data_IF_208806685582
#
_entry.id   IF_208806685582
#
_cell.length_a   1.000
_cell.length_b   1.000
_cell.length_c   1.000
_cell.angle_alpha   90.00
_cell.angle_beta   90.00
_cell.angle_gamma   90.00
#
_symmetry.space_group_name_H-M   'P 1'
#
loop_
_entity.id
_entity.type
_entity.pdbx_description
1 polymer ?
#
# COMPACT_ATOMS: atom_id res chain seq x y z
N UNK A 1 4.41 -20.88 13.66
CA UNK A 1 5.78 -19.50 13.46
C UNK A 1 6.88 -20.22 14.31
N UNK A 2 7.77 -20.44 13.69
CA UNK A 2 9.42 -20.63 13.99
C UNK A 2 10.47 -19.49 13.43
N UNK A 3 10.96 -18.97 14.34
CA UNK A 3 12.14 -17.91 14.02
C UNK A 3 13.70 -18.67 13.26
N UNK A 4 13.06 -18.32 12.11
CA UNK A 4 14.70 -18.43 11.65
C UNK A 4 16.29 -18.10 11.42
N UNK A 5 16.04 -16.56 11.87
CA UNK A 5 16.99 -15.47 11.94
C UNK A 5 16.18 -14.16 11.95
N UNK A 6 17.52 -13.43 12.54
CA UNK A 6 17.30 -12.23 13.32
C UNK A 6 18.53 -11.21 12.57
N UNK A 7 18.45 -10.32 12.03
CA UNK A 7 19.70 -9.42 11.77
C UNK A 7 19.27 -8.22 12.21
N UNK A 8 20.94 -7.33 12.44
CA UNK A 8 20.23 -5.88 12.88
C UNK A 8 20.68 -4.85 11.50
N UNK A 9 19.79 -4.16 11.63
CA UNK A 9 20.23 -2.52 10.90
C UNK A 9 21.48 -2.04 11.08
N UNK A 10 22.17 -2.17 12.19
CA UNK A 10 23.41 -1.68 12.35
C UNK A 10 24.43 -2.39 11.99
N UNK A 11 24.20 -3.71 11.15
CA UNK A 11 25.28 -4.46 10.09
C UNK A 11 25.71 -4.02 9.41
N UNK A 12 27.16 -3.91 8.99
CA UNK A 12 27.79 -3.56 7.51
C UNK A 12 26.67 -4.12 6.52
N UNK A 13 26.10 -3.23 5.23
CA UNK A 13 25.68 -3.76 4.27
C UNK A 13 26.91 -4.65 2.89
N UNK A 14 26.28 -5.40 2.38
CA UNK A 14 26.96 -6.86 1.82
C UNK A 14 26.01 -6.84 0.39
N UNK A 15 26.10 -5.77 -0.38
CA UNK A 15 25.69 -6.38 -1.47
C UNK A 15 25.22 -7.77 -2.11
N UNK A 16 24.19 -8.16 -2.95
CA UNK A 16 23.90 -9.09 -3.30
C UNK A 16 22.95 -8.83 -4.80
N UNK A 17 23.32 -9.83 -5.81
CA UNK A 17 22.85 -9.92 -6.84
C UNK A 17 21.79 -10.15 -7.28
N UNK A 18 20.80 -10.78 -6.04
CA UNK A 18 19.22 -11.05 -6.41
C UNK A 18 18.30 -9.69 -5.47
N UNK A 19 19.11 -8.86 -5.58
CA UNK A 19 18.10 -7.73 -5.34
C UNK A 19 17.79 -7.76 -3.98
N UNK A 20 16.75 -8.43 -3.34
CA UNK A 20 16.38 -8.77 -1.68
C UNK A 20 14.92 -7.93 -1.88
N UNK A 21 14.56 -8.15 -0.66
CA UNK A 21 13.03 -7.58 0.15
C UNK A 21 13.75 -6.11 0.29
N UNK A 22 12.72 -5.10 0.03
CA UNK A 22 12.89 -3.76 0.38
C UNK A 22 12.34 -3.76 1.90
N UNK A 23 12.64 -2.72 2.30
CA UNK A 23 12.00 -2.26 3.87
C UNK A 23 12.12 -0.82 3.65
N UNK A 24 11.11 -0.14 4.74
CA UNK A 24 10.84 1.41 5.16
C UNK A 24 10.80 1.40 6.57
N UNK A 25 11.72 1.56 7.53
CA UNK A 25 11.27 1.81 9.07
C UNK A 25 12.51 3.33 9.09
N UNK A 26 11.24 4.01 9.98
CA UNK A 26 11.80 5.41 10.58
C UNK A 26 12.08 6.15 9.44
N UNK A 27 13.79 6.60 9.81
CA UNK A 27 14.26 7.15 8.45
C UNK A 27 15.31 6.45 7.87
N UNK A 28 15.19 4.95 7.58
CA UNK A 28 15.49 4.24 6.82
C UNK A 28 15.06 3.66 5.71
N UNK A 29 15.99 2.95 4.72
CA UNK A 29 15.02 1.98 3.94
C UNK A 29 16.90 1.68 3.62
N UNK A 30 16.18 0.04 3.13
CA UNK A 30 16.83 -0.67 1.85
C UNK A 30 16.54 -1.89 1.80
N UNK A 31 17.47 -2.86 1.28
CA UNK A 31 17.03 -4.11 0.74
C UNK A 31 17.73 -5.23 1.89
N UNK A 32 17.14 -6.36 2.12
CA UNK A 32 17.79 -7.42 2.95
C UNK A 32 17.42 -8.76 1.68
N UNK A 33 18.10 -9.74 2.10
CA UNK A 33 18.40 -11.18 1.46
C UNK A 33 17.39 -12.11 2.54
N UNK A 34 16.79 -12.81 1.71
CA UNK A 34 15.92 -13.98 2.20
C UNK A 34 16.77 -15.07 3.42
N UNK A 35 18.34 -14.78 3.08
CA UNK A 35 19.15 -15.55 3.71
C UNK A 35 19.32 -14.83 5.21
N UNK A 36 19.23 -13.75 5.13
CA UNK A 36 19.34 -12.43 6.39
C UNK A 36 20.70 -11.76 6.65
N UNK A 37 20.70 -11.42 5.52
CA UNK A 37 22.07 -10.46 5.50
C UNK A 37 21.38 -9.04 4.67
N UNK A 38 22.06 -8.00 5.16
CA UNK A 38 21.53 -6.67 4.57
C UNK A 38 22.14 -6.23 3.56
N UNK A 39 21.50 -6.05 2.54
CA UNK A 39 22.04 -5.56 1.10
C UNK A 39 22.27 -4.12 1.16
N UNK A 40 21.85 -3.27 1.36
CA UNK A 40 21.49 -1.88 1.66
C UNK A 40 20.95 -1.70 2.66
N UNK A 41 21.36 -0.54 3.03
CA UNK A 41 20.82 0.39 3.92
C UNK A 41 20.85 2.48 3.53
N UNK A 42 20.71 2.86 3.35
CA UNK A 42 20.25 4.38 3.84
C UNK A 42 19.54 4.93 4.49
N UNK A 43 19.85 6.38 4.64
CA UNK A 43 19.31 7.17 5.74
C UNK A 43 18.66 8.36 5.19
N UNK A 44 17.37 8.65 5.57
CA UNK A 44 16.92 10.23 4.68
C UNK A 44 16.04 10.49 5.97
N UNK A 45 16.58 12.49 5.64
CA UNK A 45 16.31 13.35 6.34
C UNK A 45 14.43 13.52 6.83
N UNK A 46 14.44 13.58 5.07
CA UNK A 46 12.24 14.00 4.96
C UNK A 46 12.03 13.18 4.82
N UNK A 47 12.09 12.50 3.04
CA UNK A 47 11.00 11.68 2.62
C UNK A 47 11.60 10.77 1.68
N UNK A 48 11.08 9.20 1.43
CA UNK A 48 11.59 8.35 0.71
C UNK A 48 10.32 7.82 -0.11
N UNK A 49 10.57 7.19 -1.41
CA UNK A 49 10.16 6.11 -1.77
C UNK A 49 10.96 5.02 -2.32
N UNK A 50 10.31 3.41 -2.08
CA UNK A 50 11.14 2.21 -2.31
C UNK A 50 9.95 1.55 -3.03
N UNK A 51 10.48 0.73 -3.80
CA UNK A 51 9.56 -0.81 -4.56
C UNK A 51 10.55 -1.40 -4.21
N UNK A 52 10.33 -3.14 -4.91
CA UNK A 52 11.45 -3.89 -5.01
C UNK A 52 12.29 -3.61 -5.95
N UNK A 53 12.19 -2.65 -6.93
CA UNK A 53 13.08 -2.72 -8.17
C UNK A 53 13.86 -1.20 -8.16
N UNK A 54 13.20 0.10 -6.88
CA UNK A 54 14.01 1.17 -7.20
C UNK A 54 13.47 1.64 -6.07
N UNK A 55 14.38 2.49 -5.76
CA UNK A 55 14.24 3.58 -4.35
C UNK A 55 14.75 4.85 -4.53
N UNK A 56 14.22 6.17 -4.16
CA UNK A 56 14.96 7.41 -3.81
C UNK A 56 14.65 8.00 -2.66
N UNK A 57 15.54 9.38 -2.49
CA UNK A 57 15.14 9.77 -1.62
C UNK A 57 14.83 11.56 -1.78
N UNK A 58 14.03 12.18 -1.05
CA UNK A 58 13.53 13.73 -1.54
C UNK A 58 13.73 14.63 -0.34
N UNK A 59 13.96 15.85 -0.85
CA UNK A 59 13.26 17.08 0.17
C UNK A 59 12.28 17.51 -1.12
N UNK A 60 11.51 18.58 0.46
CA UNK A 60 10.19 19.39 -0.25
C UNK A 60 10.93 19.94 -1.26
N UNK A 61 11.98 20.67 -1.66
CA UNK A 61 12.48 21.57 -2.64
C UNK A 61 13.37 20.98 -3.55
N UNK A 62 13.09 19.87 -4.02
CA UNK A 62 14.08 18.86 -4.63
C UNK A 62 13.76 19.59 -6.11
N UNK A 63 14.47 20.24 -6.99
CA UNK A 63 14.65 20.42 -8.48
C UNK A 63 14.77 19.32 -9.30
N UNK A 64 15.76 18.35 -8.72
CA UNK A 64 15.61 17.42 -9.77
C UNK A 64 16.16 15.73 -8.58
N UNK A 65 15.04 14.95 -8.84
CA UNK A 65 15.81 13.71 -7.64
C UNK A 65 15.92 12.78 -8.27
N UNK A 66 17.37 12.12 -8.41
CA UNK A 66 17.42 10.71 -8.73
C UNK A 66 17.12 9.95 -7.97
N UNK A 67 16.64 8.70 -8.81
CA UNK A 67 16.38 7.39 -8.21
C UNK A 67 17.09 6.15 -8.52
N UNK A 68 17.44 4.77 -7.80
CA UNK A 68 18.16 4.25 -7.73
C UNK A 68 17.74 2.81 -7.91
N UNK A 69 18.10 1.63 -8.94
CA UNK A 69 18.33 0.21 -8.90
C UNK A 69 18.58 -0.10 -7.12
N UNK A 70 17.82 -1.46 -6.65
CA UNK A 70 18.61 -1.57 -5.50
C UNK A 70 20.13 -2.11 -5.04
N UNK A 71 20.68 -1.90 -5.92
CA UNK A 71 21.93 -1.91 -6.33
C UNK A 71 22.65 -0.84 -5.61
N UNK A 72 22.11 0.23 -5.65
CA UNK A 72 22.67 1.55 -6.05
C UNK A 72 23.06 2.08 -7.11
N UNK A 73 23.34 1.34 -8.12
CA UNK A 73 22.99 1.68 -9.58
C UNK A 73 22.80 3.16 -10.11
N UNK A 74 22.14 4.30 -10.22
CA UNK A 74 21.37 5.42 -10.62
C UNK A 74 20.82 4.61 -12.19
N UNK A 75 19.26 4.54 -11.86
CA UNK A 75 18.13 4.40 -12.64
C UNK A 75 17.89 5.47 -13.35
N UNK A 76 17.95 6.81 -12.78
CA UNK A 76 17.26 7.76 -13.96
C UNK A 76 17.38 8.99 -12.70
N UNK A 77 16.33 10.14 -13.40
CA UNK A 77 16.18 11.72 -12.49
C UNK A 77 14.94 11.84 -13.08
N UNK A 78 14.52 12.22 -12.06
CA UNK A 78 13.16 12.88 -11.99
C UNK A 78 13.13 14.80 -11.82
N UNK A 79 13.30 15.17 -13.13
CA UNK A 79 13.24 16.23 -13.50
C UNK A 79 12.39 17.54 -12.94
N UNK A 80 10.51 17.24 -12.65
CA UNK A 80 10.35 17.93 -12.42
C UNK A 80 9.62 18.18 -10.65
N UNK A 81 9.88 19.15 -10.25
CA UNK A 81 9.22 19.22 -9.19
C UNK A 81 8.13 18.52 -8.60
N UNK A 82 8.17 17.73 -7.01
CA UNK A 82 7.37 17.02 -6.81
C UNK A 82 7.59 16.05 -5.93
N UNK A 83 6.67 14.41 -5.45
CA UNK A 83 6.72 13.82 -4.45
C UNK A 83 6.81 12.63 -4.97
N UNK A 84 8.32 11.43 -5.53
CA UNK A 84 8.03 10.65 -6.10
C UNK A 84 7.56 9.30 -5.65
N UNK A 85 6.71 8.55 -6.01
CA UNK A 85 5.84 7.69 -5.43
C UNK A 85 6.32 6.55 -6.22
N UNK A 86 7.37 4.97 -6.18
CA UNK A 86 7.83 4.33 -6.88
C UNK A 86 7.27 3.14 -5.89
N UNK A 87 6.70 2.40 -7.02
CA UNK A 87 6.22 1.14 -6.98
C UNK A 87 6.34 0.05 -7.72
N UNK A 88 5.55 -1.23 -7.34
CA UNK A 88 5.89 -2.31 -8.87
C UNK A 88 5.34 -2.50 -9.90
N UNK A 89 4.28 -1.52 -9.74
CA UNK A 89 3.47 -1.70 -10.69
C UNK A 89 3.72 -0.34 -11.61
N UNK A 90 4.20 0.64 -11.13
CA UNK A 90 5.37 2.26 -11.77
C UNK A 90 5.77 3.49 -11.35
N UNK A 91 5.89 3.74 -11.44
CA UNK A 91 6.95 5.12 -10.80
C UNK A 91 5.57 6.49 -11.38
N UNK A 92 5.75 6.60 -10.18
CA UNK A 92 4.84 8.43 -10.38
C UNK A 92 5.32 9.14 -9.77
N UNK A 93 4.66 10.73 -9.38
CA UNK A 93 5.49 12.28 -9.36
C UNK A 93 4.26 12.71 -9.01
N UNK A 94 4.23 12.71 -8.01
CA UNK A 94 2.87 13.46 -7.59
C UNK A 94 3.15 15.10 -7.14
N UNK A 95 2.51 15.91 -7.93
CA UNK A 95 2.60 17.44 -7.93
C UNK A 95 2.61 18.42 -6.76
N UNK A 96 3.50 19.41 -6.93
CA UNK A 96 3.13 20.29 -5.70
C UNK A 96 1.93 20.62 -5.52
N UNK A 97 1.60 21.28 -4.15
CA UNK A 97 0.11 21.53 -4.40
C UNK A 97 -0.82 20.48 -4.05
N UNK A 98 -0.27 19.20 -4.64
CA UNK A 98 -1.14 17.56 -4.37
C UNK A 98 -3.08 17.75 -4.89
N UNK A 99 -2.75 18.38 -5.92
CA UNK A 99 -4.00 18.13 -7.13
C UNK A 99 -3.75 17.79 -8.33
N UNK A 100 -2.43 16.57 -8.60
CA UNK A 100 -2.26 16.19 -9.49
C UNK A 100 -1.22 15.33 -9.68
N UNK A 101 -0.51 14.39 -10.84
CA UNK A 101 0.25 13.63 -10.71
C UNK A 101 0.74 13.41 -12.27
N UNK A 102 2.30 12.88 -12.32
CA UNK A 102 2.77 12.34 -13.46
C UNK A 102 2.81 10.63 -13.24
N UNK A 103 2.64 10.26 -14.57
CA UNK A 103 3.26 8.39 -14.46
C UNK A 103 4.47 8.56 -15.34
N UNK A 104 5.15 8.43 -14.76
CA UNK A 104 6.89 8.27 -14.80
C UNK A 104 7.43 7.36 -15.97
N UNK A 105 8.05 7.10 -16.74
CA UNK A 105 9.02 5.98 -17.39
C UNK A 105 10.00 5.84 -16.25
N UNK A 106 10.81 4.78 -17.01
CA UNK A 106 12.23 4.04 -16.40
C UNK A 106 13.17 4.91 -16.32
N UNK A 107 12.92 5.92 -16.86
CA UNK A 107 14.43 6.85 -16.87
C UNK A 107 14.11 8.31 -15.85
N UNK A 108 11.94 8.13 -15.39
CA UNK A 108 11.92 9.04 -14.57
C UNK A 108 11.63 10.73 -15.30
N UNK A 109 11.23 10.30 -16.96
CA UNK A 109 10.66 11.31 -17.77
C UNK A 109 9.25 10.88 -17.76
N UNK A 110 8.45 12.34 -17.62
CA UNK A 110 6.75 12.10 -17.95
C UNK A 110 6.33 11.72 -19.10
N UNK A 111 5.51 10.14 -18.78
CA UNK A 111 4.97 9.63 -20.20
C UNK A 111 3.39 10.28 -20.07
N UNK A 112 2.96 10.85 -18.86
CA UNK A 112 1.36 11.95 -19.49
C UNK A 112 1.24 12.25 -17.68
N UNK A 113 0.68 13.60 -17.43
CA UNK A 113 0.41 14.10 -16.43
C UNK A 113 -1.73 14.61 -16.30
N UNK A 114 -2.00 14.27 -15.42
CA UNK A 114 -2.96 14.79 -14.97
C UNK A 114 -3.28 15.14 -13.55
N UNK A 115 -4.02 16.50 -13.75
CA UNK A 115 -4.42 17.53 -12.79
C UNK A 115 -5.92 17.99 -12.53
N UNK A 116 -6.16 17.84 -11.41
CA UNK A 116 -7.75 18.26 -10.73
C UNK A 116 -7.68 19.61 -10.14
N UNK A 117 -9.01 20.11 -9.92
CA UNK A 117 -8.65 20.95 -8.98
C UNK A 117 -8.83 21.01 -7.31
N UNK A 118 -9.38 19.43 -7.21
CA UNK A 118 -9.51 18.95 -6.06
C UNK A 118 -8.21 18.51 -5.53
N UNK A 119 -7.52 18.29 -3.86
CA UNK A 119 -6.51 18.12 -3.59
C UNK A 119 -6.48 16.25 -3.85
N UNK A 120 -5.63 15.19 -3.93
CA UNK A 120 -5.98 13.96 -4.15
C UNK A 120 -5.90 13.55 -3.11
N UNK A 121 -6.66 12.48 -1.96
CA UNK A 121 -7.19 11.60 -0.83
C UNK A 121 -6.49 10.68 -0.72
N UNK A 122 -6.57 9.58 -2.47
CA UNK A 122 -6.23 8.48 -1.97
C UNK A 122 -5.83 7.81 -3.34
N UNK A 123 -4.77 7.14 -3.23
CA UNK A 123 -4.14 6.20 -4.81
C UNK A 123 -4.18 5.55 -4.55
N UNK A 124 -3.73 4.46 -5.55
CA UNK A 124 -3.49 3.06 -5.94
C UNK A 124 -3.28 2.31 -7.68
N UNK A 125 -2.10 1.63 -7.43
CA UNK A 125 -1.93 1.33 -8.85
C UNK A 125 -2.07 -0.07 -9.22
N UNK A 126 -1.87 -0.38 -10.50
CA UNK A 126 -1.91 -1.32 -11.00
C UNK A 126 -1.47 -1.89 -12.23
N UNK A 127 -0.92 -2.93 -12.71
CA UNK A 127 -0.14 -3.12 -13.87
C UNK A 127 -0.88 -2.50 -15.47
N UNK A 128 -2.69 -2.68 -15.15
CA UNK A 128 -3.20 -1.95 -16.15
C UNK A 128 -3.40 -0.26 -16.23
N UNK A 129 -2.96 0.35 -14.78
CA UNK A 129 -3.33 0.99 -14.39
C UNK A 129 -3.06 1.94 -13.33
N UNK A 130 -4.15 3.05 -12.88
CA UNK A 130 -3.83 3.83 -11.51
C UNK A 130 -5.66 4.03 -11.13
N UNK A 131 -6.00 4.24 -10.17
CA UNK A 131 -7.16 4.88 -9.77
C UNK A 131 -6.58 6.02 -8.57
N UNK A 132 -7.37 7.18 -8.69
CA UNK A 132 -7.07 8.21 -8.03
C UNK A 132 -8.55 8.87 -7.56
N UNK A 133 -8.49 8.92 -5.84
CA UNK A 133 -9.79 9.43 -5.37
C UNK A 133 -9.40 11.07 -5.03
N UNK A 134 -10.53 11.99 -4.76
CA UNK A 134 -10.31 13.34 -4.55
C UNK A 134 -10.74 13.88 -3.53
N UNK A 135 -10.51 14.85 -2.51
CA UNK A 135 -11.06 15.66 -1.76
C UNK A 135 -12.56 15.71 -1.55
N UNK A 136 -12.81 16.38 -3.22
CA UNK A 136 -14.39 16.38 -3.64
C UNK A 136 -15.14 15.34 -3.31
N UNK A 137 -14.80 14.25 -3.01
CA UNK A 137 -15.44 13.22 -3.60
C UNK A 137 -15.50 12.40 -4.93
N UNK A 138 -14.90 12.78 -5.72
CA UNK A 138 -14.45 12.43 -7.33
C UNK A 138 -13.52 11.31 -7.60
N UNK A 139 -13.74 10.51 -7.81
CA UNK A 139 -12.75 9.12 -7.92
C UNK A 139 -12.91 8.99 -10.24
N UNK A 140 -11.62 8.86 -9.92
CA UNK A 140 -11.19 8.82 -11.54
C UNK A 140 -10.02 7.61 -11.48
N UNK A 141 -10.19 6.79 -12.50
CA UNK A 141 -9.37 5.40 -12.79
C UNK A 141 -8.80 5.92 -14.19
N UNK A 142 -7.76 5.46 -14.58
CA UNK A 142 -6.69 5.66 -15.57
C UNK A 142 -6.36 4.36 -16.13
N UNK A 143 -5.88 4.12 -17.14
CA UNK A 143 -5.81 2.95 -18.55
C UNK A 143 -3.97 3.29 -18.42
N UNK A 144 -3.29 2.42 -18.28
CA UNK A 144 -1.84 2.55 -18.82
C UNK A 144 -0.86 3.59 -18.91
N UNK A 145 -2.22 3.80 -20.59
CA UNK A 145 -1.52 5.13 -21.31
C UNK A 145 -2.24 6.70 -20.87
N UNK A 146 -2.65 6.77 -19.77
CA UNK A 146 -3.36 7.83 -19.20
C UNK A 146 -4.57 8.26 -19.68
N UNK A 147 -5.19 7.58 -21.17
CA UNK A 147 -6.70 7.80 -20.84
C UNK A 147 -7.50 7.46 -19.87
N UNK A 148 -8.54 8.22 -19.30
CA UNK A 148 -9.53 8.19 -18.33
C UNK A 148 -10.53 6.88 -18.80
N UNK A 149 -10.43 6.05 -18.18
CA UNK A 149 -11.09 4.92 -18.15
C UNK A 149 -12.84 4.93 -17.61
N UNK A 150 -12.60 5.77 -16.30
CA UNK A 150 -14.44 6.43 -16.23
C UNK A 150 -13.53 7.73 -14.82
N UNK A 151 -14.72 8.02 -15.02
CA UNK A 151 -14.67 9.58 -13.51
C UNK A 151 -15.92 8.73 -13.04
N UNK A 152 -15.91 8.87 -11.62
CA UNK A 152 -17.85 9.18 -11.13
C UNK A 152 -17.34 9.85 -9.77
N UNK A 153 -18.49 9.77 -9.20
CA UNK A 153 -18.94 10.44 -7.43
C UNK A 153 -19.81 9.49 -6.97
N UNK A 154 -18.92 8.52 -6.20
CA UNK A 154 -19.44 7.45 -5.61
C UNK A 154 -20.72 7.19 -4.62
N UNK A 155 -20.75 8.79 -4.09
CA UNK A 155 -22.06 9.86 -3.84
C UNK A 155 -22.24 8.74 -2.07
N UNK A 156 -23.64 9.33 -1.67
CA UNK A 156 -24.17 8.78 0.02
C UNK A 156 -23.67 9.36 1.22
N UNK A 157 -22.86 10.90 1.32
CA UNK A 157 -22.40 11.28 2.23
C UNK A 157 -22.60 12.95 2.04
N UNK A 158 -23.30 13.71 2.87
CA UNK A 158 -22.84 15.26 2.30
C UNK A 158 -21.68 16.11 2.39
N UNK A 159 -20.53 15.50 2.81
CA UNK A 159 -19.42 15.17 2.74
C UNK A 159 -18.23 14.45 2.06
N UNK A 160 -18.45 14.56 0.67
CA UNK A 160 -18.05 13.63 -0.18
C UNK A 160 -16.64 14.28 0.08
N UNK A 161 -16.09 13.21 0.12
CA UNK A 161 -14.18 12.79 0.06
C UNK A 161 -13.91 11.00 -0.08
N UNK A 162 -12.79 10.73 -0.76
CA UNK A 162 -12.57 9.56 -1.27
C UNK A 162 -11.47 9.22 -0.28
N UNK A 163 -11.11 8.35 0.82
CA UNK A 163 -10.31 7.99 1.87
C UNK A 163 -9.74 6.75 1.70
N UNK A 164 -9.79 6.44 0.86
CA UNK A 164 -9.06 5.17 0.74
C UNK A 164 -9.70 4.11 -0.70
N UNK A 165 -8.50 4.20 -1.62
CA UNK A 165 -9.13 3.31 -2.99
C UNK A 165 -8.01 1.80 -3.00
N UNK A 166 -9.03 0.63 -3.97
CA UNK A 166 -7.69 0.61 -4.67
C UNK A 166 -8.63 -0.72 -5.45
N UNK A 167 -7.56 -1.07 -6.66
CA UNK A 167 -7.92 -1.14 -8.10
C UNK A 167 -7.30 -2.72 -8.33
N UNK A 168 -8.18 -3.58 -8.87
CA UNK A 168 -7.60 -5.42 -8.90
C UNK A 168 -7.29 -5.01 -10.44
N UNK A 169 -5.91 -6.09 -10.86
CA UNK A 169 -5.16 -6.41 -11.70
C UNK A 169 -5.73 -6.84 -12.73
N UNK A 170 -6.69 -8.11 -12.06
CA UNK A 170 -7.26 -9.15 -12.86
C UNK A 170 -8.67 -9.21 -13.42
N UNK A 171 -9.60 -8.31 -12.35
CA UNK A 171 -10.76 -9.02 -12.62
C UNK A 171 -12.21 -7.88 -12.38
N UNK A 172 -11.25 -6.78 -13.25
CA UNK A 172 -11.89 -5.19 -13.57
C UNK A 172 -12.62 -4.52 -12.19
N UNK A 173 -12.55 -5.31 -10.69
CA UNK A 173 -13.05 -4.53 -9.94
C UNK A 173 -12.08 -3.23 -9.39
N UNK A 174 -12.76 -2.60 -8.88
CA UNK A 174 -12.32 -1.05 -8.06
C UNK A 174 -12.84 -0.97 -6.33
N UNK A 175 -12.34 -0.61 -5.07
CA UNK A 175 -12.90 -0.97 -4.24
C UNK A 175 -12.46 0.66 -3.70
N UNK A 176 -13.10 1.16 -3.08
CA UNK A 176 -13.56 2.99 -2.29
C UNK A 176 -14.01 3.13 -1.26
N UNK A 177 -13.49 3.69 -0.11
CA UNK A 177 -13.92 4.00 1.35
C UNK A 177 -14.37 5.72 0.64
N UNK A 178 -15.70 6.42 0.67
CA UNK A 178 -15.72 7.16 0.83
C UNK A 178 -16.64 8.12 2.20
N UNK A 179 -16.89 9.31 1.89
CA UNK A 179 -17.57 10.30 2.88
C UNK A 179 -17.11 10.33 4.26
N UNK A 180 -17.31 11.82 5.13
CA UNK A 180 -16.99 11.32 6.64
C UNK A 180 -18.20 11.39 7.16
N UNK A 181 -19.42 11.59 7.10
CA UNK A 181 -20.74 12.01 8.32
C UNK A 181 -21.53 10.35 8.11
N UNK A 182 -21.54 9.80 7.08
CA UNK A 182 -21.42 8.66 6.36
C UNK A 182 -20.89 7.82 5.56
N UNK A 183 -19.91 7.60 6.20
CA UNK A 183 -18.75 6.49 5.67
C UNK A 183 -19.07 5.53 4.88
N UNK A 184 -18.63 4.90 3.73
CA UNK A 184 -19.58 3.80 3.06
C UNK A 184 -18.55 3.14 2.04
N UNK A 185 -18.46 2.21 2.12
CA UNK A 185 -17.57 0.85 1.31
C UNK A 185 -18.13 0.60 -0.07
N UNK A 186 -17.43 1.22 -1.00
CA UNK A 186 -18.42 0.59 -2.29
C UNK A 186 -17.65 -0.13 -3.12
N UNK A 187 -17.92 -1.51 -3.74
CA UNK A 187 -17.16 -2.19 -4.99
C UNK A 187 -17.88 -2.05 -6.02
N UNK A 188 -17.30 -1.80 -7.04
CA UNK A 188 -17.71 -1.34 -8.50
C UNK A 188 -16.88 -2.58 -9.10
N UNK A 189 -17.56 -2.77 -10.55
CA UNK A 189 -17.19 -3.81 -11.17
C UNK A 189 -17.08 -3.02 -12.83
N UNK A 190 -16.19 -2.71 -13.60
CA UNK A 190 -16.15 -1.93 -14.94
C UNK A 190 -16.38 -3.02 -15.69
N UNK A 191 -17.02 -3.51 -16.45
CA UNK A 191 -17.61 -4.49 -17.66
C UNK A 191 -17.63 -3.50 -19.09
N UNK A 192 -16.80 -3.34 -19.89
CA UNK A 192 -16.54 -2.44 -21.38
C UNK A 192 -17.40 -1.04 -21.25
N UNK A 193 -16.39 -0.26 -20.48
CA UNK A 193 -16.45 0.96 -20.05
C UNK A 193 -17.63 1.27 -19.36
N UNK A 194 -18.76 0.44 -18.60
CA UNK A 194 -20.09 0.79 -17.78
C UNK A 194 -19.42 0.40 -16.85
N UNK A 195 -19.29 1.50 -15.52
CA UNK A 195 -19.17 0.86 -13.70
C UNK A 195 -20.23 0.52 -13.17
N UNK A 196 -20.62 0.03 -12.28
CA UNK A 196 -21.57 -0.26 -11.75
C UNK A 196 -21.20 -1.17 -10.62
N UNK A 197 -21.62 -0.69 -9.44
CA UNK A 197 -22.24 -0.98 -8.02
C UNK A 197 -22.53 -2.46 -7.99
N UNK A 198 -21.46 -3.21 -7.50
CA UNK A 198 -21.92 -4.34 -7.53
C UNK A 198 -22.12 -5.14 -5.90
N UNK A 199 -21.37 -4.28 -5.06
CA UNK A 199 -21.70 -3.78 -3.37
C UNK A 199 -21.71 -2.85 -2.67
N UNK A 200 -21.86 -2.14 -1.72
CA UNK A 200 -21.71 -1.06 -0.57
C UNK A 200 -22.46 -1.46 0.58
N UNK A 201 -21.75 -1.29 1.63
CA UNK A 201 -22.18 -0.96 2.95
C UNK A 201 -21.84 0.24 3.71
N UNK A 202 -22.89 0.93 4.58
CA UNK A 202 -22.47 1.86 5.18
C UNK A 202 -21.32 1.23 6.66
N UNK A 203 -20.35 1.98 6.91
CA UNK A 203 -19.51 1.67 7.95
C UNK A 203 -20.27 2.45 9.25
N UNK A 204 -19.78 1.83 10.35
CA UNK A 204 -20.25 2.18 11.32
C UNK A 204 -18.62 3.32 12.40
N UNK A 205 -18.38 4.22 11.37
CA UNK A 205 -17.18 4.42 11.13
C UNK A 205 -17.32 6.34 11.03
N UNK A 206 -16.36 6.84 11.54
CA UNK A 206 -16.19 8.48 10.94
C UNK A 206 -14.94 9.31 11.08
N UNK A 207 -14.30 7.78 10.61
CA UNK A 207 -12.36 7.88 10.34
C UNK A 207 -12.62 9.36 9.28
N UNK A 208 -11.52 10.02 10.05
CA UNK A 208 -11.52 11.31 8.81
C UNK A 208 -9.79 11.62 8.27
N UNK A 209 -9.39 10.01 8.33
CA UNK A 209 -8.08 10.26 7.35
C UNK A 209 -8.05 9.23 6.59
N UNK A 210 -7.23 8.96 6.14
CA UNK A 210 -6.61 8.17 5.18
C UNK A 210 -7.10 6.25 5.36
N UNK A 211 -8.07 5.72 4.94
CA UNK A 211 -8.35 4.56 5.35
C UNK A 211 -7.45 3.41 4.23
N UNK A 212 -7.09 2.14 4.49
CA UNK A 212 -6.28 1.21 4.08
C UNK A 212 -7.74 0.16 3.36
N UNK A 213 -7.67 0.06 2.06
CA UNK A 213 -8.41 -0.84 1.02
C UNK A 213 -7.39 -1.37 0.28
N UNK A 214 -7.31 -2.34 0.28
CA UNK A 214 -6.31 -3.44 -0.38
C UNK A 214 -7.35 -5.14 -1.01
N UNK A 215 -7.03 -4.89 -2.41
CA UNK A 215 -7.48 -6.33 -2.70
C UNK A 215 -6.33 -7.11 -2.41
N UNK A 216 -7.00 -8.30 -1.57
CA UNK A 216 -6.28 -9.77 -1.80
C UNK A 216 -5.53 -9.97 -3.27
N UNK A 217 -4.67 -10.91 -3.38
CA UNK A 217 -3.67 -10.73 -4.38
C UNK A 217 -4.59 -11.74 -5.82
N UNK A 218 -5.38 -12.38 -5.78
CA UNK A 218 -6.18 -13.24 -5.68
C UNK A 218 -7.69 -12.24 -6.27
N UNK A 219 -7.63 -11.31 -6.35
CA UNK A 219 -8.73 -9.91 -6.01
C UNK A 219 -9.89 -10.96 -5.94
N UNK A 220 -10.52 -11.14 -5.01
CA UNK A 220 -11.30 -12.84 -4.85
C UNK A 220 -11.99 -11.77 -3.37
N UNK A 221 -11.03 -10.99 -2.59
CA UNK A 221 -11.35 -10.16 -1.04
C UNK A 221 -10.98 -8.85 -1.31
N UNK A 222 -11.54 -8.02 -0.74
CA UNK A 222 -10.88 -7.15 -0.41
C UNK A 222 -10.85 -6.57 1.05
N UNK A 223 -9.80 -6.39 1.40
CA UNK A 223 -9.85 -5.64 3.22
C UNK A 223 -9.35 -3.93 3.10
N UNK A 224 -10.00 -3.70 4.43
CA UNK A 224 -10.38 -2.44 4.60
C UNK A 224 -10.21 -1.86 6.25
N UNK A 225 -9.91 -1.34 6.72
CA UNK A 225 -9.49 -0.52 8.24
C UNK A 225 -11.29 0.14 8.27
N UNK A 226 -11.40 -0.83 9.23
CA UNK A 226 -13.28 -0.74 9.68
C UNK A 226 -12.90 0.14 11.06
N UNK A 227 -13.60 0.98 11.71
CA UNK A 227 -13.53 1.52 13.23
C UNK A 227 -12.95 0.67 14.43
N UNK A 228 -13.79 -0.22 14.20
CA UNK A 228 -13.24 -1.21 15.75
C UNK A 228 -12.17 -2.69 14.72
N UNK A 229 -11.66 -2.42 13.69
CA UNK A 229 -11.00 -3.34 12.83
C UNK A 229 -10.83 -3.72 11.82
N UNK A 230 -10.99 -4.89 11.44
CA UNK A 230 -10.74 -5.39 9.99
C UNK A 230 -11.97 -5.72 8.78
N UNK A 231 -12.42 -4.77 8.27
CA UNK A 231 -13.62 -5.09 7.66
C UNK A 231 -12.87 -6.02 6.56
N UNK A 232 -13.43 -7.31 5.91
CA UNK A 232 -13.16 -8.06 4.51
C UNK A 232 -15.00 -8.67 3.87
N UNK A 233 -14.59 -7.75 2.54
CA UNK A 233 -15.58 -8.23 1.75
C UNK A 233 -15.35 -9.13 0.49
N UNK A 234 -16.08 -10.43 0.39
CA UNK A 234 -15.83 -11.79 -0.34
C UNK A 234 -16.56 -10.42 -1.85
N UNK A 235 -15.67 -10.23 -3.21
CA UNK A 235 -16.08 -10.49 -4.31
C UNK A 235 -17.08 -10.66 -5.06
N UNK A 236 -17.05 -12.46 -4.58
CA UNK A 236 -18.02 -13.01 -5.16
C UNK A 236 -19.20 -12.99 -4.73
N UNK A 237 -19.51 -13.62 -3.54
CA UNK A 237 -20.75 -13.45 -2.92
C UNK A 237 -21.30 -12.36 -2.23
N UNK A 238 -20.44 -11.42 -2.59
CA UNK A 238 -21.50 -9.59 -2.06
C UNK A 238 -21.42 -9.69 -0.37
N UNK A 239 -20.83 -10.48 0.18
CA UNK A 239 -20.89 -10.54 1.61
C UNK A 239 -19.34 -10.14 2.64
N UNK A 240 -19.79 -9.35 3.69
CA UNK A 240 -18.62 -8.25 4.49
C UNK A 240 -18.67 -9.24 6.07
N UNK A 241 -17.58 -9.30 6.30
CA UNK A 241 -16.89 -9.78 7.98
C UNK A 241 -16.09 -8.60 8.72
N UNK A 242 -16.71 -8.09 9.56
CA UNK A 242 -15.96 -7.30 10.45
C UNK A 242 -15.10 -8.08 11.77
N UNK A 243 -14.00 -7.85 11.82
CA UNK A 243 -13.24 -8.73 13.01
C UNK A 243 -12.88 -7.98 13.83
N UNK A 244 -12.91 -7.59 14.92
CA UNK A 244 -12.37 -6.88 16.15
C UNK A 244 -10.96 -6.56 16.21
N UNK A 245 -10.26 -5.59 16.12
CA UNK A 245 -8.33 -5.42 16.04
C UNK A 245 -8.30 -4.38 16.52
N UNK A 246 -7.47 -4.45 17.51
CA UNK A 246 -6.73 -3.32 18.82
C UNK A 246 -5.96 -2.46 17.94
N UNK A 247 -6.43 -1.38 17.82
CA UNK A 247 -4.94 -0.52 16.99
C UNK A 247 -4.99 -0.26 15.94
N UNK A 248 -4.58 0.56 15.49
CA UNK A 248 -4.55 0.80 13.66
C UNK A 248 -4.05 0.20 13.03
N UNK A 249 -4.90 -0.46 11.75
CA UNK A 249 -4.17 -0.71 10.93
C UNK A 249 -3.20 -0.54 9.64
N UNK A 250 -2.34 -1.06 9.79
CA UNK A 250 -1.13 -0.03 9.19
C UNK A 250 -0.55 -1.02 7.99
N UNK A 251 -0.40 -2.12 8.10
CA UNK A 251 -0.21 -3.25 6.70
C UNK A 251 -0.98 -4.73 6.84
N UNK A 252 -1.29 -5.25 5.83
CA UNK A 252 -2.11 -6.43 5.33
C UNK A 252 -1.08 -7.06 4.34
N UNK A 253 -0.36 -7.65 4.87
CA UNK A 253 0.08 -9.24 3.70
C UNK A 253 -0.06 -10.50 3.81
N UNK A 254 -0.01 -11.33 2.56
CA UNK A 254 -0.87 -11.95 2.17
C UNK A 254 0.39 -13.40 1.85
N UNK A 255 0.06 -14.33 2.55
CA UNK A 255 1.02 -15.55 2.09
C UNK A 255 0.11 -17.12 1.73
N UNK A 256 -0.44 -17.10 0.30
CA UNK A 256 -1.50 -17.87 -0.42
C UNK A 256 -1.11 -18.92 -0.37
N UNK A 257 0.32 -19.13 -0.56
CA UNK A 257 0.71 -20.98 -0.31
C UNK A 257 0.35 -21.43 1.03
N UNK A 258 -0.01 -20.79 2.11
CA UNK A 258 -0.64 -21.72 3.28
C UNK A 258 -1.79 -20.75 3.51
N UNK A 259 -2.68 -20.26 2.75
CA UNK A 259 -3.78 -19.52 3.07
C UNK A 259 -4.35 -18.99 3.72
N UNK A 260 -3.12 -17.85 4.17
CA UNK A 260 -2.97 -16.99 5.95
C UNK A 260 -2.60 -15.12 5.40
N UNK A 261 -2.87 -14.74 5.84
CA UNK A 261 -2.47 -13.61 6.28
C UNK A 261 -2.47 -12.63 7.51
N UNK A 262 -1.35 -11.73 7.45
CA UNK A 262 -1.48 -11.25 8.51
C UNK A 262 -1.40 -9.52 8.82
N UNK A 263 -2.35 -9.72 10.08
CA UNK A 263 -2.48 -7.56 9.70
C UNK A 263 -1.48 -7.51 10.82
N UNK A 264 -0.74 -6.06 10.62
CA UNK A 264 -0.31 -5.45 11.93
C UNK A 264 -1.11 -4.07 12.22
N UNK A 265 -1.45 -4.27 13.21
CA UNK A 265 -1.66 -2.93 13.97
C UNK A 265 -0.83 -2.10 15.07
N UNK A 266 -1.12 -0.81 14.79
CA UNK A 266 -0.28 -0.14 15.80
C UNK A 266 -1.20 0.37 16.97
N UNK A 267 -1.04 0.04 17.98
CA UNK A 267 -1.49 0.86 19.49
C UNK A 267 -0.25 2.05 19.99
N UNK A 268 -0.54 2.61 21.04
CA UNK A 268 -0.10 3.04 21.91
C UNK A 268 1.33 2.59 22.59
N UNK A 269 2.42 3.01 21.66
CA UNK A 269 3.71 2.66 21.68
C UNK A 269 3.71 0.98 21.84
N UNK A 270 2.96 0.24 21.17
CA UNK A 270 2.66 -1.47 20.71
C UNK A 270 2.64 -1.35 19.45
N UNK A 271 2.75 -2.69 18.80
CA UNK A 271 2.54 -3.40 17.86
C UNK A 271 2.09 -4.38 17.70
N UNK A 272 0.80 -5.13 17.16
CA UNK A 272 0.25 -6.30 17.33
C UNK A 272 0.22 -7.24 15.82
N UNK A 273 0.64 -8.28 16.05
CA UNK A 273 0.70 -8.95 14.49
C UNK A 273 -0.72 -9.90 15.04
N UNK A 274 -1.48 -10.09 14.00
CA UNK A 274 -2.49 -10.57 14.22
C UNK A 274 -2.30 -11.73 12.76
N UNK A 275 -3.10 -12.67 12.83
CA UNK A 275 -2.77 -14.07 11.81
C UNK A 275 -3.92 -14.95 11.75
N UNK A 276 -4.49 -14.88 10.85
CA UNK A 276 -5.24 -15.51 10.01
C UNK A 276 -5.11 -16.54 9.58
N UNK A 277 -6.16 -17.66 9.12
CA UNK A 277 -6.29 -18.32 8.35
C UNK A 277 -7.36 -18.48 7.89
N UNK A 278 -7.30 -18.64 5.97
CA UNK A 278 -8.44 -18.50 5.71
C UNK A 278 -9.42 -16.92 6.06
N UNK A 279 -10.58 -15.90 5.33
CA UNK A 279 -10.85 -14.41 5.42
C UNK A 279 -11.41 -14.72 6.46
N UNK A 280 -11.04 -15.38 8.00
CA UNK A 280 -12.03 -14.93 9.36
C UNK A 280 -12.00 -15.78 10.16
N UNK A 281 -10.25 -16.97 10.47
CA UNK A 281 -10.40 -17.56 11.28
C UNK A 281 -8.91 -17.08 11.59
N UNK A 282 -9.09 -16.35 12.82
CA UNK A 282 -7.91 -15.81 13.63
C UNK A 282 -7.35 -16.57 14.48
N UNK A 283 -5.99 -17.70 13.63
CA UNK A 283 -5.49 -18.12 14.95
C UNK A 283 -4.19 -18.16 16.07
N UNK A 284 -4.05 -16.60 15.85
CA UNK A 284 -2.88 -16.17 16.96
C UNK A 284 -2.71 -15.00 16.88
N UNK A 285 -1.89 -14.14 17.32
CA UNK A 285 -1.55 -12.88 17.18
C UNK A 285 -0.74 -12.07 18.76
N UNK A 286 -0.14 -11.65 18.60
CA UNK A 286 1.09 -11.61 19.49
C UNK A 286 1.64 -10.07 19.57
N UNK A 287 1.94 -9.08 20.76
CA UNK A 287 2.83 -7.95 20.57
C UNK A 287 3.90 -7.42 21.11
N UNK A 288 4.06 -6.41 20.53
CA UNK A 288 5.80 -6.16 20.85
C UNK A 288 5.81 -4.49 20.67
N UNK A 289 6.38 -3.82 21.70
CA UNK A 289 7.45 -2.86 21.95
C UNK A 289 8.24 -2.56 20.70
N UNK A 290 7.75 -1.60 19.68
CA UNK A 290 8.35 -1.02 19.02
C UNK A 290 8.12 0.42 18.76
N UNK A 291 8.60 1.91 18.28
CA UNK A 291 8.72 2.87 17.67
C UNK A 291 8.35 2.84 16.10
N UNK A 292 8.85 2.15 15.43
CA UNK A 292 8.18 1.65 13.90
C UNK A 292 8.37 0.17 13.50
N UNK A 293 6.93 -0.22 12.95
CA UNK A 293 7.57 -1.40 12.72
C UNK A 293 7.01 -1.70 11.21
N UNK A 294 7.24 -2.87 10.25
CA UNK A 294 6.65 -3.54 9.27
C UNK A 294 6.59 -4.83 9.00
N UNK A 295 5.49 -5.28 8.24
CA UNK A 295 6.13 -6.50 7.43
C UNK A 295 5.81 -7.16 6.13
N UNK A 296 6.42 -7.66 6.19
CA UNK A 296 6.34 -8.49 4.42
C UNK A 296 6.61 -9.76 4.35
N UNK A 297 6.05 -10.63 3.77
CA UNK A 297 5.68 -12.19 2.65
C UNK A 297 5.98 -12.53 1.80
N UNK A 298 7.37 -12.94 1.73
CA UNK A 298 7.54 -14.06 0.44
C UNK A 298 7.36 -15.84 0.72
N UNK A 299 7.17 -16.15 -0.14
CA UNK A 299 6.60 -17.91 -0.29
C UNK A 299 6.29 -18.24 1.20
N UNK A 300 6.79 -19.18 2.08
CA UNK A 300 6.23 -19.79 3.25
C UNK A 300 6.65 -18.83 4.36
N UNK A 301 7.65 -18.06 4.18
CA UNK A 301 8.22 -16.86 4.98
C UNK A 301 7.15 -15.21 5.23
N UNK A 302 7.04 -15.11 6.48
CA UNK A 302 7.24 -13.85 7.02
C UNK A 302 8.36 -13.32 7.78
N UNK A 303 8.33 -11.79 7.35
CA UNK A 303 9.45 -10.98 7.87
C UNK A 303 8.69 -9.85 8.46
N UNK A 304 9.56 -9.66 9.83
CA UNK A 304 8.94 -8.68 10.64
C UNK A 304 9.92 -7.31 10.88
N UNK A 305 9.93 -6.10 10.19
CA UNK A 305 10.65 -5.22 11.17
C UNK A 305 10.26 -4.43 12.34
N UNK A 306 11.09 -4.43 13.34
CA UNK A 306 10.90 -3.58 14.68
C UNK A 306 12.26 -2.67 14.86
N UNK A 307 12.43 -1.60 14.76
CA UNK A 307 12.89 -0.47 15.27
C UNK A 307 13.95 -1.05 13.98
N UNK A 308 15.23 -1.32 14.81
CA UNK A 308 16.46 -1.54 13.75
C UNK A 308 17.09 -2.99 13.84
N UNK A 309 15.64 -3.94 13.96
CA UNK A 309 16.10 -5.50 13.46
C UNK A 309 14.89 -5.92 12.64
N UNK A 310 15.18 -6.68 11.80
CA UNK A 310 14.74 -7.72 11.00
C UNK A 310 14.40 -8.98 11.57
N UNK A 311 13.26 -9.64 11.92
CA UNK A 311 13.52 -11.02 12.02
C UNK A 311 12.60 -11.34 10.82
N UNK A 312 13.33 -12.98 10.35
CA UNK A 312 12.31 -14.11 9.60
C UNK A 312 11.63 -15.03 10.36
N UNK A 313 10.49 -15.21 10.20
CA UNK A 313 9.81 -16.46 10.83
C UNK A 313 9.22 -17.12 9.46
N UNK A 314 9.20 -18.54 9.48
CA UNK A 314 8.73 -19.57 8.89
C UNK A 314 7.25 -19.96 9.45
N UNK A 315 5.85 -19.89 8.70
CA UNK A 315 4.75 -20.35 8.90
C UNK A 315 4.62 -21.27 7.95
N UNK A 316 4.23 -22.02 9.38
CA UNK A 316 3.73 -23.62 9.22
C UNK A 316 2.56 -24.13 9.75
N UNK A 317 1.70 -24.71 8.92
CA UNK A 317 0.49 -25.24 9.44
C UNK A 317 0.45 -26.03 10.27
#
# INVERSE_FOLDING_TARGET
MVSEWKISLNDTPVYYEDGGLPFKTGQLLGYFSREGKLNSLTSFPYMASISTKTWTTYGADAEATPFFFADGTQAGVITNAGFPWLTDDGNYLFLPGGTGFDKLDEKGNSLWRYEDIAPITAFSSSLNGCIVGFADGKLVSFKENGNIDYSIYPAGSNYQVILGVDISDEKGLTACVCGIDKQRFILFRNTEGQNKIIYHEYLENNLREQTLVKFSKDSEKVFLNDYNGLGIVDCETLTSKHIPIEGKIIAIEEQPENDMFFVLAKGDGTFSLYIFENPSSKVGSFSFEATNAFITTEGTSLYIGADSTISKFKVMK
#
